data_IF_374689656550
#
_entry.id   IF_374689656550
#
_cell.length_a   1.000
_cell.length_b   1.000
_cell.length_c   1.000
_cell.angle_alpha   90.00
_cell.angle_beta   90.00
_cell.angle_gamma   90.00
#
_symmetry.space_group_name_H-M   'P 1'
#
loop_
_entity.id
_entity.type
_entity.pdbx_description
1 polymer ?
#
# COMPACT_ATOMS: atom_id res chain seq x y z
N UNK A 1 7.47 -7.56 5.62
CA UNK A 1 6.80 -7.28 4.95
C UNK A 1 6.86 -5.69 4.61
N UNK A 2 7.45 -4.77 3.82
CA UNK A 2 7.60 -3.43 3.71
C UNK A 2 6.70 -2.58 4.44
N UNK A 3 4.95 -3.01 3.51
CA UNK A 3 3.58 -2.21 4.41
C UNK A 3 2.73 -3.36 4.37
N UNK A 4 2.49 -3.44 6.13
CA UNK A 4 1.67 -4.21 6.04
C UNK A 4 0.56 -3.81 5.61
N UNK A 5 -0.46 -4.33 4.65
CA UNK A 5 -1.39 -4.16 3.98
C UNK A 5 -2.69 -4.15 5.25
N UNK A 6 -3.17 -4.80 6.34
CA UNK A 6 -3.87 -4.99 7.13
C UNK A 6 -4.07 -4.09 7.99
N UNK A 7 -2.82 -3.88 8.40
CA UNK A 7 -2.59 -2.63 9.69
C UNK A 7 -2.02 -1.22 9.49
N UNK A 8 -1.64 -1.14 8.09
CA UNK A 8 -1.21 0.11 7.48
C UNK A 8 0.35 0.66 8.36
N UNK A 9 0.86 -0.46 8.99
CA UNK A 9 2.42 0.16 9.20
C UNK A 9 3.33 -0.38 8.21
N UNK A 10 4.53 0.86 8.73
CA UNK A 10 5.82 0.45 7.73
C UNK A 10 7.04 -0.03 8.67
N UNK A 11 7.56 -0.94 7.95
CA UNK A 11 8.92 -1.16 8.76
C UNK A 11 9.85 -0.93 8.01
N UNK A 12 11.30 -0.57 9.08
CA UNK A 12 12.29 -0.05 8.94
C UNK A 12 13.26 -1.31 7.94
N UNK A 13 13.71 -1.59 6.38
CA UNK A 13 14.08 -3.02 6.22
C UNK A 13 15.12 -2.20 6.30
N UNK A 14 16.22 -1.41 6.22
CA UNK A 14 17.55 -0.93 6.68
C UNK A 14 18.02 -1.74 7.71
N UNK A 15 16.83 -0.96 9.17
CA UNK A 15 17.82 -1.54 10.44
C UNK A 15 17.50 -3.21 10.68
N UNK A 16 16.71 -4.00 10.31
CA UNK A 16 16.36 -5.38 9.78
C UNK A 16 17.36 -6.06 9.24
N UNK A 17 18.17 -5.41 8.24
CA UNK A 17 18.97 -5.68 7.44
C UNK A 17 20.77 -5.31 8.54
N UNK A 18 20.84 -4.67 8.93
CA UNK A 18 21.70 -4.32 10.24
C UNK A 18 21.70 -5.30 11.04
N UNK A 19 20.41 -5.41 11.81
CA UNK A 19 20.11 -6.56 12.87
C UNK A 19 20.58 -8.03 12.37
N UNK A 20 20.44 -8.10 11.31
CA UNK A 20 20.44 -9.42 10.36
C UNK A 20 22.19 -9.35 10.35
N UNK A 21 22.59 -8.30 9.62
CA UNK A 21 24.45 -8.71 9.79
C UNK A 21 25.55 -8.91 11.08
N UNK A 22 24.58 -7.70 11.82
CA UNK A 22 24.99 -7.81 13.39
C UNK A 22 24.98 -9.15 14.11
N UNK A 23 23.94 -9.85 14.11
CA UNK A 23 23.88 -11.46 14.63
C UNK A 23 24.30 -12.09 14.14
N UNK A 24 25.10 -11.77 12.66
CA UNK A 24 25.77 -13.05 11.39
C UNK A 24 24.90 -13.79 10.84
N UNK A 25 23.93 -12.97 11.04
CA UNK A 25 22.58 -14.55 10.50
C UNK A 25 22.48 -14.82 8.81
N UNK A 26 22.74 -16.06 8.58
CA UNK A 26 23.06 -16.39 7.16
C UNK A 26 21.66 -16.37 6.12
N UNK A 27 20.67 -16.43 7.30
CA UNK A 27 19.23 -16.31 5.99
C UNK A 27 19.17 -15.42 4.86
N UNK A 28 18.84 -15.52 3.53
CA UNK A 28 18.12 -13.91 2.69
C UNK A 28 17.15 -13.05 3.41
N UNK A 29 17.39 -12.12 2.79
CA UNK A 29 16.53 -10.72 3.53
C UNK A 29 15.13 -11.08 2.20
N UNK A 30 13.95 -11.31 2.43
CA UNK A 30 12.84 -11.29 1.36
C UNK A 30 12.12 -10.49 1.85
N UNK A 31 11.55 -9.29 1.16
CA UNK A 31 11.19 -8.32 1.50
C UNK A 31 9.77 -8.68 0.16
N UNK A 32 8.24 -8.15 0.78
CA UNK A 32 7.25 -8.25 0.36
C UNK A 32 7.29 -6.63 0.40
N UNK A 33 6.76 -6.27 -0.92
CA UNK A 33 6.99 -4.82 -0.98
C UNK A 33 4.97 -4.58 -2.04
N UNK A 34 4.55 -5.31 -2.25
CA UNK A 34 3.32 -5.50 -3.15
C UNK A 34 2.66 -4.05 -2.45
N UNK A 35 1.91 -3.88 -1.11
CA UNK A 35 1.24 -2.59 -0.57
C UNK A 35 2.27 -1.52 -0.91
N UNK A 36 3.71 -1.52 -1.36
CA UNK A 36 4.25 -0.14 -0.74
C UNK A 36 5.22 0.29 -2.50
N UNK A 37 5.30 -1.00 -3.48
CA UNK A 37 5.90 -0.49 -4.26
C UNK A 37 5.00 0.27 -5.16
N UNK A 38 6.41 1.42 -6.18
CA UNK A 38 5.71 3.02 -6.47
C UNK A 38 5.28 3.42 -5.83
N UNK A 39 5.06 2.93 -4.39
CA UNK A 39 3.89 4.45 -3.52
C UNK A 39 4.94 4.77 -2.17
N UNK A 40 6.03 3.96 -1.98
CA UNK A 40 6.89 4.23 -0.89
C UNK A 40 8.15 4.22 -1.40
N UNK A 41 9.17 4.94 -1.35
CA UNK A 41 10.71 4.65 -1.54
C UNK A 41 11.42 3.54 -1.26
N UNK A 42 11.77 2.13 -2.06
CA UNK A 42 12.56 0.95 -1.61
C UNK A 42 13.74 0.87 -2.19
N UNK A 43 14.78 1.05 -1.45
CA UNK A 43 16.18 0.91 -2.25
C UNK A 43 16.86 -0.81 -1.77
N UNK A 44 16.18 -1.28 -3.01
CA UNK A 44 16.75 -3.05 -2.38
C UNK A 44 18.40 -3.34 -2.43
N UNK A 45 19.24 -2.20 -3.08
CA UNK A 45 20.75 -2.87 -2.99
C UNK A 45 21.36 -1.63 -1.98
N UNK A 46 21.01 -0.56 -1.51
CA UNK A 46 21.45 -0.21 -0.56
C UNK A 46 21.13 -0.34 0.86
N UNK A 47 19.74 -0.98 0.59
CA UNK A 47 19.05 -1.58 2.11
C UNK A 47 19.59 -3.17 1.95
N UNK A 48 20.35 -4.16 1.19
CA UNK A 48 20.94 -5.59 1.01
C UNK A 48 20.09 -6.11 0.85
N UNK A 49 18.54 -5.72 0.44
CA UNK A 49 17.60 -7.04 0.95
C UNK A 49 17.50 -7.71 -0.81
N UNK A 50 17.75 -8.96 -0.51
CA UNK A 50 18.08 -10.68 -1.58
C UNK A 50 16.99 -10.52 -2.08
N UNK A 51 15.74 -10.40 -1.73
CA UNK A 51 14.53 -10.30 -3.23
C UNK A 51 13.75 -9.54 -2.45
N UNK A 52 13.17 -8.79 -4.11
CA UNK A 52 11.72 -8.41 -3.29
C UNK A 52 10.53 -9.10 -4.33
N UNK A 53 9.44 -8.91 -3.58
CA UNK A 53 8.08 -9.00 -4.71
C UNK A 53 7.47 -8.06 -4.61
N UNK A 54 6.85 -7.79 -5.71
CA UNK A 54 5.70 -6.45 -5.75
C UNK A 54 4.38 -6.97 -7.19
N UNK A 55 3.26 -6.07 -6.98
CA UNK A 55 2.50 -6.99 -7.98
C UNK A 55 1.79 -5.69 -8.75
N UNK A 56 1.41 -6.03 -9.78
CA UNK A 56 0.55 -4.69 -10.75
C UNK A 56 -0.26 -3.90 -10.14
N UNK A 57 -1.10 -4.36 -9.25
CA UNK A 57 -2.97 -3.56 -8.68
C UNK A 57 -2.60 -2.75 -7.61
N UNK A 58 -1.28 -2.24 -7.73
CA UNK A 58 -1.03 -1.55 -6.12
C UNK A 58 -0.64 0.02 -6.90
N UNK A 59 0.76 0.38 -6.38
CA UNK A 59 1.07 1.22 -6.59
C UNK A 59 1.41 1.48 -7.98
N UNK A 60 1.59 0.85 -9.03
CA UNK A 60 1.93 0.07 -10.71
C UNK A 60 0.61 0.52 -11.40
N UNK A 61 -0.62 1.28 -10.83
CA UNK A 61 -1.96 1.59 -11.10
C UNK A 61 -2.48 0.89 -12.22
N UNK A 62 -2.22 -0.97 -12.24
CA UNK A 62 -2.48 -1.70 -13.14
C UNK A 62 -3.78 -3.16 -12.61
N UNK A 63 -4.45 -2.84 -13.53
CA UNK A 63 -5.38 -4.35 -12.89
C UNK A 63 -4.20 -5.53 -12.12
N UNK A 64 -4.87 -6.43 -11.52
CA UNK A 64 -3.94 -7.90 -10.81
C UNK A 64 -3.83 -8.43 -12.32
N UNK A 65 -2.41 -9.23 -11.95
CA UNK A 65 -2.17 -10.15 -12.94
C UNK A 65 -0.74 -10.93 -13.40
N UNK A 66 -0.07 -9.50 -12.84
CA UNK A 66 1.48 -9.11 -12.79
C UNK A 66 1.95 -9.68 -11.37
N UNK A 67 3.08 -10.38 -11.37
CA UNK A 67 3.90 -10.62 -10.33
C UNK A 67 5.71 -10.43 -10.50
N UNK A 68 5.89 -9.41 -9.93
CA UNK A 68 7.32 -8.80 -9.87
C UNK A 68 8.06 -9.68 -8.83
N UNK A 69 9.48 -10.05 -8.99
CA UNK A 69 10.52 -11.07 -8.23
C UNK A 69 11.69 -9.72 -9.00
N UNK A 70 12.07 -9.13 -8.19
CA UNK A 70 13.98 -8.40 -8.08
C UNK A 70 14.31 -9.58 -7.31
N UNK A 71 16.01 -9.61 -7.57
CA UNK A 71 16.35 -10.87 -7.25
C UNK A 71 18.00 -10.86 -6.99
N UNK A 72 18.48 -10.26 -6.10
CA UNK A 72 20.09 -10.26 -5.96
C UNK A 72 20.94 -11.52 -6.54
N UNK A 73 22.30 -10.93 -7.00
CA UNK A 73 23.10 -12.48 -7.43
C UNK A 73 23.29 -13.27 -6.79
N UNK A 74 23.48 -12.60 -5.45
CA UNK A 74 23.21 -14.35 -4.26
C UNK A 74 22.54 -14.84 -3.94
N UNK A 75 20.75 -14.13 -3.92
CA UNK A 75 20.03 -14.99 -3.77
C UNK A 75 19.73 -16.09 -5.55
N UNK A 76 19.90 -15.54 -6.07
CA UNK A 76 20.04 -16.01 -7.89
C UNK A 76 20.90 -17.72 -7.17
N UNK A 77 22.30 -17.06 -7.15
CA UNK A 77 23.22 -18.10 -7.07
C UNK A 77 22.67 -19.80 -5.99
N UNK A 78 22.38 -19.11 -4.84
CA UNK A 78 21.72 -19.79 -3.71
C UNK A 78 20.41 -20.85 -4.72
N UNK A 79 19.50 -19.86 -5.28
CA UNK A 79 18.33 -20.98 -5.73
C UNK A 79 18.93 -22.15 -7.22
N UNK A 80 19.94 -21.48 -7.59
CA UNK A 80 20.59 -22.96 -7.94
C UNK A 80 20.74 -24.12 -7.72
N UNK A 81 21.22 -23.86 -6.01
CA UNK A 81 22.10 -25.25 -5.27
C UNK A 81 20.13 -25.56 -4.83
N UNK A 82 19.49 -25.10 -4.98
CA UNK A 82 17.96 -25.56 -4.13
C UNK A 82 17.75 -27.12 -4.93
N UNK A 83 17.43 -28.04 -3.80
CA UNK A 83 17.11 -29.24 -4.64
C UNK A 83 15.35 -29.51 -4.35
N UNK A 84 14.74 -28.24 -4.20
CA UNK A 84 13.25 -27.98 -4.60
C UNK A 84 12.78 -28.21 -5.89
N UNK A 85 12.07 -28.81 -6.22
CA UNK A 85 11.48 -29.04 -7.66
C UNK A 85 10.15 -28.29 -7.58
N UNK A 86 10.43 -26.97 -8.16
CA UNK A 86 9.01 -25.99 -8.32
C UNK A 86 9.15 -25.54 -9.95
N UNK A 87 8.99 -26.42 -11.15
CA UNK A 87 8.96 -25.70 -11.99
C UNK A 87 8.32 -24.40 -11.94
N UNK A 88 7.34 -24.11 -12.00
CA UNK A 88 6.57 -22.61 -11.96
C UNK A 88 7.13 -21.96 -11.50
N UNK A 89 7.92 -21.76 -10.30
CA UNK A 89 8.08 -21.13 -9.58
C UNK A 89 9.68 -20.92 -9.46
N UNK A 90 10.90 -21.79 -10.33
CA UNK A 90 11.98 -21.21 -11.02
C UNK A 90 12.88 -20.40 -11.40
N UNK A 91 13.50 -19.79 -10.68
CA UNK A 91 13.80 -18.32 -11.71
C UNK A 91 15.01 -19.23 -12.85
N UNK A 92 15.59 -20.22 -12.60
CA UNK A 92 16.32 -20.38 -13.41
C UNK A 92 15.58 -20.90 -14.94
N UNK A 93 14.24 -21.13 -14.90
CA UNK A 93 13.34 -21.38 -15.95
C UNK A 93 12.92 -20.22 -16.84
N UNK A 94 13.05 -18.95 -15.88
CA UNK A 94 12.79 -18.01 -16.14
C UNK A 94 13.31 -16.85 -17.21
N UNK A 95 14.83 -17.55 -16.90
CA UNK A 95 15.63 -16.59 -17.36
C UNK A 95 16.04 -17.22 -18.67
N UNK A 96 15.42 -17.67 -19.33
CA UNK A 96 15.22 -18.20 -20.83
C UNK A 96 14.97 -16.88 -22.02
N UNK A 97 15.37 -16.98 -23.07
CA UNK A 97 15.22 -15.94 -23.74
C UNK A 97 13.87 -15.34 -24.40
N UNK A 98 13.17 -16.31 -24.41
CA UNK A 98 12.03 -16.63 -25.29
C UNK A 98 10.65 -16.25 -24.09
N UNK A 99 10.00 -15.72 -24.61
CA UNK A 99 8.96 -15.12 -23.91
C UNK A 99 7.57 -16.09 -22.99
N UNK A 100 7.27 -17.12 -23.69
CA UNK A 100 6.73 -18.55 -23.02
C UNK A 100 7.87 -18.29 -21.71
N UNK A 101 9.05 -18.76 -22.02
CA UNK A 101 9.96 -19.20 -21.10
C UNK A 101 9.44 -18.16 -19.21
N UNK A 102 9.51 -16.95 -19.85
CA UNK A 102 9.50 -15.82 -18.52
C UNK A 102 8.24 -15.72 -18.07
N UNK A 103 7.25 -16.38 -18.61
CA UNK A 103 5.43 -16.07 -18.48
C UNK A 103 5.03 -17.39 -17.90
N UNK A 104 5.81 -18.87 -18.09
CA UNK A 104 5.87 -19.99 -18.19
C UNK A 104 4.22 -20.18 -18.92
N UNK A 105 3.99 -19.64 -20.04
CA UNK A 105 3.08 -19.98 -21.02
C UNK A 105 3.16 -18.74 -21.76
N UNK A 106 1.98 -18.38 -22.19
CA UNK A 106 1.62 -17.52 -23.15
C UNK A 106 1.53 -15.62 -22.43
N UNK A 107 2.57 -14.85 -22.69
CA UNK A 107 2.29 -13.63 -22.04
C UNK A 107 1.31 -13.19 -22.15
N UNK A 108 1.00 -12.24 -20.79
CA UNK A 108 -0.85 -11.82 -21.05
C UNK A 108 -0.29 -10.00 -21.10
N UNK A 109 -0.26 -10.01 -22.58
CA UNK A 109 0.42 -8.75 -23.61
C UNK A 109 -0.30 -7.98 -23.40
N UNK A 110 -2.01 -7.75 -23.22
CA UNK A 110 -2.72 -6.50 -22.85
C UNK A 110 -2.19 -6.21 -20.86
N UNK A 111 -1.57 -6.45 -20.38
CA UNK A 111 -0.81 -6.52 -18.87
C UNK A 111 0.22 -5.67 -19.16
N UNK A 112 1.15 -6.30 -20.11
CA UNK A 112 2.52 -6.23 -20.44
C UNK A 112 2.11 -4.40 -21.20
N UNK A 113 1.29 -4.16 -22.06
CA UNK A 113 1.13 -2.82 -22.40
C UNK A 113 0.55 -1.91 -21.69
N UNK A 114 0.19 -2.17 -20.70
CA UNK A 114 -0.45 -1.35 -19.59
C UNK A 114 0.40 -1.27 -19.02
N UNK A 115 1.57 -2.35 -18.46
CA UNK A 115 2.97 -1.80 -17.47
C UNK A 115 3.86 -1.15 -18.38
N UNK A 116 3.66 -1.01 -19.28
CA UNK A 116 4.61 0.30 -20.41
C UNK A 116 4.11 1.35 -20.63
N UNK A 117 2.86 1.60 -20.18
CA UNK A 117 1.83 2.95 -20.12
C UNK A 117 2.60 3.44 -18.42
N UNK A 118 2.09 2.35 -17.60
CA UNK A 118 2.62 3.23 -16.09
C UNK A 118 3.74 3.48 -16.13
N UNK A 119 4.44 2.77 -16.34
CA UNK A 119 5.87 2.96 -15.96
C UNK A 119 5.84 4.35 -17.19
N UNK A 120 5.99 4.78 -18.32
CA UNK A 120 6.00 6.27 -18.64
C UNK A 120 5.53 7.13 -17.79
N UNK A 121 4.07 7.00 -17.04
CA UNK A 121 3.00 8.04 -16.71
C UNK A 121 4.58 8.35 -14.97
N UNK A 122 5.23 7.33 -14.74
CA UNK A 122 6.28 7.53 -13.33
C UNK A 122 7.13 8.19 -13.84
N UNK A 123 7.47 7.28 -15.10
CA UNK A 123 8.77 8.47 -15.22
C UNK A 123 8.89 9.76 -16.30
N UNK A 124 7.70 10.33 -16.43
CA UNK A 124 7.15 11.74 -16.78
C UNK A 124 6.42 12.18 -15.60
N UNK A 125 6.54 11.84 -14.92
CA UNK A 125 6.07 12.60 -13.40
C UNK A 125 7.41 12.26 -12.64
N UNK A 126 8.37 11.76 -12.58
CA UNK A 126 9.49 11.05 -11.81
C UNK A 126 9.24 10.64 -10.44
N UNK A 127 10.49 9.91 -10.47
CA UNK A 127 9.77 8.96 -8.95
C UNK A 127 9.91 9.46 -8.02
N UNK A 128 10.57 10.81 -7.95
CA UNK A 128 10.38 11.39 -6.38
C UNK A 128 9.82 12.34 -6.10
N UNK A 129 9.21 12.52 -7.48
CA UNK A 129 7.81 13.22 -7.32
C UNK A 129 6.26 12.44 -7.10
N UNK A 130 6.13 11.14 -7.71
CA UNK A 130 5.66 10.54 -7.36
C UNK A 130 5.47 9.95 -5.96
N UNK A 131 6.51 9.80 -5.42
CA UNK A 131 6.90 9.17 -3.74
C UNK A 131 6.29 10.99 -2.87
N UNK A 132 6.90 11.85 -3.22
CA UNK A 132 6.11 13.81 -2.88
C UNK A 132 4.83 13.44 -2.72
N UNK A 133 4.01 13.06 -3.85
CA UNK A 133 2.35 13.14 -4.41
C UNK A 133 2.06 12.02 -2.71
N UNK A 134 2.21 10.80 -3.21
CA UNK A 134 1.80 9.82 -2.26
C UNK A 134 1.75 10.26 -0.40
N UNK A 135 3.27 11.37 0.08
CA UNK A 135 3.39 11.61 0.93
C UNK A 135 2.42 12.82 1.46
N UNK A 136 2.42 13.57 0.44
CA UNK A 136 0.96 14.89 0.65
C UNK A 136 -0.19 14.20 0.38
N UNK A 137 -1.09 13.13 0.08
CA UNK A 137 -1.92 12.69 -0.09
C UNK A 137 -1.88 11.72 1.47
N UNK A 138 -1.26 11.05 1.66
CA UNK A 138 -1.24 10.22 3.27
C UNK A 138 -1.14 11.16 4.33
N UNK A 139 -0.60 12.36 4.19
CA UNK A 139 -0.96 13.53 5.33
C UNK A 139 -2.02 14.17 5.24
N UNK A 140 -2.65 14.36 4.21
CA UNK A 140 -3.99 14.82 3.97
C UNK A 140 -4.82 14.05 4.25
N UNK A 141 -4.88 12.92 4.04
CA UNK A 141 -5.88 11.56 4.88
C UNK A 141 -5.47 11.47 6.39
N UNK A 142 -4.28 11.68 7.14
CA UNK A 142 -3.92 11.84 8.13
C UNK A 142 -4.54 13.03 8.83
N UNK A 143 -4.52 13.83 8.47
CA UNK A 143 -5.10 15.06 9.07
C UNK A 143 -6.65 15.19 8.80
N UNK A 144 -6.94 14.47 8.11
CA UNK A 144 -8.73 14.51 8.25
C UNK A 144 -9.26 13.43 9.32
N UNK A 145 -8.07 12.35 9.62
CA UNK A 145 -8.44 11.38 10.48
C UNK A 145 -7.98 11.80 11.70
N UNK A 146 -7.14 12.71 12.10
CA UNK A 146 -6.57 13.52 13.46
C UNK A 146 -7.86 14.17 13.59
N UNK A 147 -9.02 14.98 12.58
CA UNK A 147 -9.96 15.68 12.71
C UNK A 147 -11.16 14.93 13.28
N UNK A 148 -11.30 14.02 12.75
CA UNK A 148 -12.39 12.54 12.50
C UNK A 148 -12.12 11.77 14.47
N UNK A 149 -10.95 12.17 14.77
CA UNK A 149 -10.27 11.12 16.07
C UNK A 149 -10.66 12.08 17.33
N UNK A 150 -10.85 13.91 17.38
CA UNK A 150 -10.65 14.58 18.26
C UNK A 150 -12.55 14.17 19.00
N UNK A 151 -13.06 13.58 19.03
CA UNK A 151 -14.38 13.00 19.30
C UNK A 151 -14.46 12.27 19.73
N UNK A 152 -13.02 11.38 20.41
CA UNK A 152 -12.90 10.12 20.70
C UNK A 152 -13.54 8.54 20.02
N UNK A 153 -14.11 8.78 19.04
CA UNK A 153 -14.85 7.65 18.60
C UNK A 153 -13.82 6.81 17.62
N UNK A 154 -12.96 7.43 16.90
CA UNK A 154 -12.20 6.92 15.90
C UNK A 154 -10.73 7.37 16.33
N UNK A 155 -9.70 6.47 15.69
CA UNK A 155 -8.62 6.63 16.26
C UNK A 155 -7.48 5.92 15.13
N UNK A 156 -6.10 6.44 14.49
CA UNK A 156 -5.19 5.28 13.85
C UNK A 156 -4.86 3.88 14.37
N UNK A 157 -5.44 2.73 13.55
CA UNK A 157 -4.61 1.49 13.94
C UNK A 157 -3.32 1.56 14.41
N UNK A 158 -2.40 2.61 13.84
CA UNK A 158 -0.77 2.72 13.69
C UNK A 158 -0.49 3.98 14.47
N UNK A 159 -0.55 3.33 15.57
CA UNK A 159 -0.51 4.95 16.56
C UNK A 159 0.77 5.52 16.56
N UNK A 160 2.17 4.87 16.50
CA UNK A 160 3.28 5.80 15.96
C UNK A 160 3.75 6.15 14.56
N UNK A 161 3.01 7.78 14.79
CA UNK A 161 3.27 8.51 13.19
C UNK A 161 4.63 7.78 12.13
N UNK A 162 5.65 7.48 12.52
CA UNK A 162 6.83 7.18 11.72
C UNK A 162 6.36 5.97 11.62
N UNK A 163 5.78 5.09 12.21
CA UNK A 163 5.53 3.67 11.62
C UNK A 163 4.33 3.44 10.34
N UNK A 164 3.69 4.63 10.45
CA UNK A 164 2.55 4.55 9.04
C UNK A 164 3.14 4.83 7.86
N UNK A 165 2.14 3.81 7.27
CA UNK A 165 3.02 3.86 5.86
C UNK A 165 2.41 4.89 5.19
N UNK A 166 2.73 5.24 3.48
CA UNK A 166 2.05 6.21 3.11
C UNK A 166 1.46 6.04 1.43
N UNK A 167 0.97 4.51 1.56
CA UNK A 167 0.17 4.23 0.84
C UNK A 167 -1.30 3.53 1.25
N UNK A 168 -1.31 3.64 2.25
CA UNK A 168 -2.42 3.50 3.29
C UNK A 168 -2.66 4.16 4.03
N UNK A 169 -4.52 4.14 5.08
CA UNK A 169 -4.41 4.77 6.25
C UNK A 169 -5.30 3.94 6.63
N UNK A 170 -5.18 3.07 7.86
CA UNK A 170 -6.12 2.54 8.63
C UNK A 170 -6.38 2.67 9.99
N UNK A 171 -7.89 2.75 9.78
CA UNK A 171 -8.73 3.74 10.68
C UNK A 171 -9.71 2.65 11.56
N UNK A 172 -9.40 2.95 13.32
CA UNK A 172 -10.08 1.92 13.91
C UNK A 172 -11.26 2.79 14.21
N UNK A 173 -12.61 1.41 14.46
CA UNK A 173 -13.86 2.02 14.53
C UNK A 173 -13.77 1.42 15.83
N UNK A 174 -15.05 2.05 16.79
CA UNK A 174 -15.22 2.37 18.07
C UNK A 174 -16.16 0.29 18.46
N UNK A 175 -15.21 0.35 19.88
CA UNK A 175 -15.71 -0.92 19.96
C UNK A 175 -17.14 -1.34 20.02
N UNK A 176 -17.66 -2.60 19.44
CA UNK A 176 -19.19 -2.68 18.79
C UNK A 176 -19.62 -2.31 18.17
N UNK A 177 -18.85 -1.25 16.73
CA UNK A 177 -19.30 -1.13 15.34
C UNK A 177 -18.78 -1.36 14.31
N UNK A 178 -19.65 -2.20 13.99
CA UNK A 178 -18.94 -2.78 12.63
C UNK A 178 -18.75 -1.70 11.72
N UNK A 179 -16.94 -1.79 11.22
CA UNK A 179 -16.59 -1.23 9.80
C UNK A 179 -17.19 -1.36 8.61
N UNK A 180 -17.97 -2.22 8.52
CA UNK A 180 -18.36 -2.64 7.41
C UNK A 180 -19.65 -1.84 7.35
N UNK A 181 -20.34 -1.39 8.26
CA UNK A 181 -21.54 -0.90 7.73
C UNK A 181 -21.30 0.78 7.17
N UNK A 182 -19.88 1.35 7.99
CA UNK A 182 -19.13 2.76 7.35
C UNK A 182 -19.22 2.42 5.65
N UNK A 183 -18.61 1.05 5.67
CA UNK A 183 -17.72 0.95 4.35
C UNK A 183 -18.55 1.10 3.25
N UNK A 184 -20.25 0.09 3.13
CA UNK A 184 -21.14 0.17 2.58
C UNK A 184 -21.95 1.29 2.19
N UNK A 185 -22.35 1.96 3.44
CA UNK A 185 -22.68 3.37 3.57
C UNK A 185 -22.05 4.13 2.60
N UNK A 186 -20.60 4.18 2.50
CA UNK A 186 -19.75 5.66 2.11
C UNK A 186 -20.10 4.79 0.35
N UNK A 187 -20.18 3.18 0.08
CA UNK A 187 -20.11 2.94 -1.12
C UNK A 187 -21.44 3.33 -2.16
N UNK A 188 -22.45 2.63 -1.07
CA UNK A 188 -23.83 2.69 -1.50
C UNK A 188 -24.17 4.11 -1.24
N UNK A 189 -24.28 5.34 -0.73
CA UNK A 189 -24.39 6.34 -0.94
C UNK A 189 -24.13 7.57 -1.49
N UNK A 190 -22.60 7.44 -1.26
CA UNK A 190 -21.67 8.34 -1.47
C UNK A 190 -20.56 8.59 -2.47
N UNK A 191 -20.72 6.57 -3.48
CA UNK A 191 -19.96 6.21 -4.41
C UNK A 191 -18.09 6.54 -4.24
N UNK A 192 -18.07 5.99 -2.54
CA UNK A 192 -16.58 6.05 -2.51
C UNK A 192 -16.17 4.47 -1.79
N UNK A 193 -15.32 3.61 -2.67
CA UNK A 193 -14.88 2.75 -2.40
C UNK A 193 -13.76 2.92 -1.12
N UNK A 194 -14.11 2.27 -0.11
CA UNK A 194 -12.62 2.39 0.99
C UNK A 194 -12.44 0.38 0.88
N UNK A 195 -11.19 0.40 1.59
CA UNK A 195 -10.62 -1.29 1.86
C UNK A 195 -11.51 -1.64 3.04
N UNK A 196 -11.87 -2.71 3.18
CA UNK A 196 -12.16 -3.63 4.36
C UNK A 196 -11.10 -3.98 5.46
N UNK A 197 -11.08 -4.31 6.37
CA UNK A 197 -10.98 -5.20 7.32
C UNK A 197 -10.15 -6.85 6.86
N UNK A 198 -8.72 -7.11 7.41
CA UNK A 198 -8.48 -8.31 7.23
C UNK A 198 -7.85 -9.23 8.87
N UNK A 199 -7.57 -10.25 8.38
CA UNK A 199 -7.43 -11.14 9.75
C UNK A 199 -8.14 -11.08 11.24
N UNK A 200 -7.38 -10.89 12.29
CA UNK A 200 -8.02 -10.16 13.48
C UNK A 200 -8.25 -8.98 13.69
N UNK A 201 -8.58 -8.01 12.83
CA UNK A 201 -8.88 -6.61 12.68
C UNK A 201 -10.33 -6.51 11.45
N UNK A 202 -10.85 -8.20 11.34
CA UNK A 202 -12.16 -7.53 10.91
C UNK A 202 -13.43 -7.07 11.56
N UNK A 203 -14.34 -6.35 10.91
CA UNK A 203 -15.27 -5.21 11.02
C UNK A 203 -15.00 -4.48 12.22
N UNK A 204 -13.47 -4.06 12.58
CA UNK A 204 -12.66 -3.43 13.08
C UNK A 204 -12.15 -2.12 13.33
N UNK A 205 -11.54 -1.91 11.37
CA UNK A 205 -10.78 -1.11 10.70
C UNK A 205 -11.61 -1.03 9.40
N UNK A 206 -11.57 0.42 8.98
CA UNK A 206 -11.41 0.16 7.56
C UNK A 206 -10.09 1.14 6.56
N UNK A 207 -10.07 0.75 5.92
CA UNK A 207 -8.85 1.41 4.78
C UNK A 207 -9.08 2.36 3.80
N UNK A 208 -8.27 2.97 4.06
CA UNK A 208 -8.23 4.48 2.58
C UNK A 208 -6.86 4.57 1.74
N UNK A 209 -6.67 3.76 0.94
CA UNK A 209 -6.03 3.43 0.23
C UNK A 209 -5.63 5.34 -0.16
N UNK A 210 -4.74 5.27 -0.90
CA UNK A 210 -3.73 6.48 -1.43
C UNK A 210 -2.30 6.73 -2.04
N UNK A 211 -2.85 5.00 -3.17
CA UNK A 211 -2.33 4.77 -3.99
C UNK A 211 -2.37 4.89 -4.66
N UNK A 212 -1.05 5.05 -6.01
CA UNK A 212 -1.31 4.47 -7.76
C UNK A 212 -1.65 6.33 -8.12
N UNK A 213 -2.61 6.18 -9.13
CA UNK A 213 -2.81 7.44 -10.23
C UNK A 213 -3.81 8.22 -9.55
N UNK A 214 -3.85 8.59 -7.94
CA UNK A 214 -4.77 9.35 -7.27
C UNK A 214 -4.16 11.04 -7.53
N UNK A 215 -4.88 11.56 -7.17
CA UNK A 215 -4.55 13.63 -7.26
C UNK A 215 -5.58 13.92 -5.73
N UNK A 216 -5.01 15.23 -5.48
CA UNK A 216 -5.93 16.11 -4.42
C UNK A 216 -7.41 16.02 -4.69
N UNK A 217 -7.61 16.38 -5.28
CA UNK A 217 -9.36 16.54 -6.02
C UNK A 217 -10.08 15.16 -5.48
N UNK A 218 -9.49 13.94 -6.08
CA UNK A 218 -10.21 12.49 -5.94
C UNK A 218 -9.92 12.48 -4.12
N UNK A 219 -8.61 12.79 -3.77
CA UNK A 219 -8.96 12.01 -2.46
C UNK A 219 -9.57 12.86 -1.38
N UNK A 220 -9.96 14.95 -1.83
CA UNK A 220 -10.77 15.46 -1.16
C UNK A 220 -11.86 15.39 -0.95
N UNK A 221 -12.60 14.25 -2.26
CA UNK A 221 -14.37 14.08 -2.76
C UNK A 221 -14.31 12.52 -2.22
N UNK A 222 -13.26 11.68 -1.97
CA UNK A 222 -13.26 10.81 -1.13
C UNK A 222 -13.12 10.72 0.31
N UNK A 223 -12.65 11.87 0.96
CA UNK A 223 -12.70 11.82 2.49
C UNK A 223 -13.77 12.80 2.77
N UNK A 224 -14.59 13.52 1.97
CA UNK A 224 -15.76 13.96 2.11
C UNK A 224 -16.95 13.22 2.34
N UNK A 225 -16.55 12.69 1.28
CA UNK A 225 -17.79 11.31 1.12
C UNK A 225 -18.13 10.24 1.88
N UNK A 226 -16.29 10.10 2.66
CA UNK A 226 -16.26 8.90 3.79
C UNK A 226 -16.89 9.86 5.65
N UNK A 227 -16.62 11.08 4.97
CA UNK A 227 -17.24 12.16 6.39
C UNK A 227 -18.85 12.14 6.32
N UNK A 228 -19.32 12.06 5.67
CA UNK A 228 -20.67 12.09 5.62
C UNK A 228 -21.34 10.44 5.32
N UNK A 229 -21.01 9.64 5.28
CA UNK A 229 -20.82 7.78 5.88
C UNK A 229 -20.91 8.25 7.28
N UNK A 230 -19.45 8.01 7.96
CA UNK A 230 -19.41 8.48 9.20
C UNK A 230 -20.96 9.35 9.59
N UNK A 231 -21.32 10.63 9.44
CA UNK A 231 -22.10 11.17 9.51
C UNK A 231 -23.53 10.15 10.05
N UNK A 232 -23.85 9.95 8.79
CA UNK A 232 -25.12 8.43 8.44
C UNK A 232 -25.05 7.81 9.48
N UNK A 233 -23.62 6.89 9.60
CA UNK A 233 -23.77 6.15 10.83
C UNK A 233 -23.90 6.65 12.44
N UNK A 234 -23.79 7.73 12.13
CA UNK A 234 -23.87 8.20 13.55
C UNK A 234 -22.76 8.46 14.42
N UNK A 235 -21.79 7.85 13.66
CA UNK A 235 -20.31 7.89 14.37
C UNK A 235 -20.16 9.41 14.97
N UNK A 236 -20.09 9.28 16.23
CA UNK A 236 -19.02 10.48 16.86
C UNK A 236 -17.80 10.92 16.28
N UNK A 237 -18.20 12.22 15.83
CA UNK A 237 -16.47 12.81 14.58
C UNK A 237 -16.44 14.17 14.80
N UNK A 238 -15.55 14.71 14.70
CA UNK A 238 -15.22 16.54 14.32
C UNK A 238 -15.40 16.26 12.72
N UNK A 239 -15.83 16.67 12.10
CA UNK A 239 -16.03 17.35 10.80
C UNK A 239 -15.27 18.33 10.22
N UNK A 240 -14.33 17.95 9.04
CA UNK A 240 -13.67 18.52 8.73
C UNK A 240 -14.34 20.12 8.10
N UNK A 241 -15.22 20.11 7.23
CA UNK A 241 -16.33 21.16 6.32
C UNK A 241 -16.26 22.36 7.60
N UNK A 242 -16.88 21.60 8.68
CA UNK A 242 -17.34 22.86 10.13
C UNK A 242 -16.62 23.63 10.52
N UNK A 243 -15.36 23.16 10.23
CA UNK A 243 -13.91 24.15 10.81
C UNK A 243 -13.74 25.44 9.80
N UNK A 244 -13.86 25.02 8.82
CA UNK A 244 -14.13 26.19 7.76
C UNK A 244 -14.82 26.90 7.71
N UNK A 245 -16.07 26.83 7.78
CA UNK A 245 -17.01 27.51 8.47
C UNK A 245 -16.62 28.84 9.71
N UNK A 246 -16.21 28.24 10.73
CA UNK A 246 -15.77 28.89 11.56
C UNK A 246 -14.64 29.86 11.52
N UNK A 247 -13.68 29.77 10.40
CA UNK A 247 -12.53 30.61 10.39
C UNK A 247 -12.62 31.88 9.42
N UNK A 248 -14.16 31.19 8.89
CA UNK A 248 -14.50 32.77 7.70
C UNK A 248 -15.71 33.78 8.68
N UNK A 249 -15.76 33.09 9.64
CA UNK A 249 -16.43 34.54 11.12
C UNK A 249 -15.68 35.33 10.99
N UNK A 250 -14.53 35.58 11.26
CA UNK A 250 -14.07 36.80 12.23
C UNK A 250 -13.14 37.70 10.74
#
# INVERSE_FOLDING_TARGET
MHVETATGSISDIAAIRRAMDAAGHPALLIVDAIASFASVPLDMEAWGVDVVVAASQKGLMLPPGLGFCAVSTKALELSFESKSQMEYFSWKQRMGTESYSRFCGTAPEHLVFGLVEAINMINEEGWDQVFARHTRLANATRKAVDVWAEAGALEFNVIPPEARADSLTVVRTPEGMDSEIIRRTARDMFQVAVGGSLGDLVNRVFRIGHMGDLNEVMMIGALGGMEAALQVCQVPVSYTHLRAHETCGH
#
